data_IF_862630053150
#
_entry.id   IF_862630053150
#
_cell.length_a   1.000
_cell.length_b   1.000
_cell.length_c   1.000
_cell.angle_alpha   90.00
_cell.angle_beta   90.00
_cell.angle_gamma   90.00
#
_symmetry.space_group_name_H-M   'P 1'
#
loop_
_entity.id
_entity.type
_entity.pdbx_description
1 polymer ?
#
# COMPACT_ATOMS: atom_id res chain seq x y z
N UNK A 1 -11.75 16.67 -23.52
CA UNK A 1 -11.64 16.20 -21.89
C UNK A 1 -10.73 15.36 -21.64
N UNK A 2 -9.79 15.39 -20.84
CA UNK A 2 -9.50 14.16 -20.31
C UNK A 2 -10.16 13.21 -19.39
N UNK A 3 -9.72 12.19 -19.61
CA UNK A 3 -9.95 10.80 -19.02
C UNK A 3 -10.26 10.99 -17.60
N UNK A 4 -11.24 11.52 -17.02
CA UNK A 4 -10.83 10.57 -15.44
C UNK A 4 -10.43 9.75 -15.09
N UNK A 5 -9.40 8.89 -15.08
CA UNK A 5 -9.35 7.40 -15.02
C UNK A 5 -9.58 8.06 -13.15
N UNK A 6 -10.74 7.05 -13.12
CA UNK A 6 -10.89 7.03 -11.78
C UNK A 6 -10.37 6.38 -11.03
N UNK A 7 -9.64 6.62 -9.88
CA UNK A 7 -9.13 5.69 -8.89
C UNK A 7 -10.02 4.85 -8.64
N UNK A 8 -10.08 3.43 -8.55
CA UNK A 8 -11.22 2.52 -8.08
C UNK A 8 -10.94 2.98 -6.85
N UNK A 9 -12.37 3.21 -5.63
CA UNK A 9 -12.85 3.69 -4.50
C UNK A 9 -11.90 2.27 -3.80
N UNK A 10 -11.05 1.76 -3.74
CA UNK A 10 -10.30 0.63 -3.06
C UNK A 10 -10.00 0.89 -1.61
N UNK A 11 -10.65 2.43 -0.77
CA UNK A 11 -9.45 2.56 0.54
C UNK A 11 -10.23 1.80 1.41
N UNK A 12 -11.76 1.83 1.31
CA UNK A 12 -12.16 1.35 2.65
C UNK A 12 -11.90 -0.26 3.03
N UNK A 13 -11.44 -1.13 1.77
CA UNK A 13 -10.86 -2.30 2.50
C UNK A 13 -9.55 -2.71 2.38
N UNK A 14 -8.61 -1.22 2.43
CA UNK A 14 -7.42 -1.20 2.96
C UNK A 14 -7.22 -1.06 4.75
N UNK A 15 -8.11 -0.61 5.19
CA UNK A 15 -7.94 -0.22 6.13
C UNK A 15 -8.18 -1.57 7.50
N UNK A 16 -8.89 -2.42 6.92
CA UNK A 16 -8.54 -4.08 7.09
C UNK A 16 -7.28 -4.80 6.88
N UNK A 17 -6.23 -4.28 6.31
CA UNK A 17 -5.24 -4.79 5.93
C UNK A 17 -4.43 -3.83 6.32
N UNK A 18 -4.27 -2.73 7.09
CA UNK A 18 -3.32 -1.80 7.09
C UNK A 18 -2.36 -2.42 8.26
N UNK A 19 -2.83 -3.67 9.00
CA UNK A 19 -1.82 -4.11 10.14
C UNK A 19 -1.27 -4.83 9.18
N UNK A 20 -1.76 -5.77 8.35
CA UNK A 20 -0.89 -6.56 7.45
C UNK A 20 0.53 -5.69 7.01
N UNK A 21 0.08 -4.66 6.17
CA UNK A 21 1.03 -3.77 5.46
C UNK A 21 1.99 -3.06 6.08
N UNK A 22 1.77 -2.79 7.62
CA UNK A 22 2.75 -2.16 8.57
C UNK A 22 3.63 -3.66 8.95
N UNK A 23 2.99 -4.72 9.05
CA UNK A 23 4.10 -6.20 9.51
C UNK A 23 4.55 -5.86 8.45
N UNK A 24 4.21 -6.45 6.88
CA UNK A 24 4.71 -6.73 6.00
C UNK A 24 5.87 -5.69 6.22
N UNK A 25 5.72 -4.27 6.16
CA UNK A 25 7.00 -3.47 5.93
C UNK A 25 7.80 -3.62 7.15
N UNK A 26 7.48 -3.92 8.44
CA UNK A 26 8.20 -3.81 9.80
C UNK A 26 9.15 -4.95 8.88
N UNK A 27 8.68 -6.33 8.38
CA UNK A 27 9.21 -7.29 8.31
C UNK A 27 10.50 -7.50 7.14
N UNK A 28 10.06 -6.40 6.36
CA UNK A 28 10.76 -6.56 5.25
C UNK A 28 10.98 -4.87 4.69
N UNK A 29 12.23 -3.91 5.77
CA UNK A 29 11.89 -2.68 5.29
C UNK A 29 12.49 -2.15 3.76
N UNK A 30 12.90 -3.32 3.01
CA UNK A 30 13.47 -3.36 1.62
C UNK A 30 12.50 -3.32 0.74
N UNK A 31 11.42 -3.99 1.08
CA UNK A 31 10.24 -3.60 0.19
C UNK A 31 9.89 -3.23 -0.76
N UNK A 32 9.74 -3.18 -2.17
CA UNK A 32 9.44 -1.86 -2.40
C UNK A 32 7.90 -1.60 -2.52
N UNK A 33 7.70 0.18 -2.52
CA UNK A 33 5.80 -0.39 -2.71
C UNK A 33 4.85 -1.18 -3.77
N UNK A 34 5.78 -0.55 -5.04
CA UNK A 34 4.69 -1.77 -5.71
C UNK A 34 4.95 -3.17 -5.63
N UNK A 35 5.82 -3.94 -4.71
CA UNK A 35 5.98 -5.12 -4.59
C UNK A 35 4.69 -5.97 -3.02
N UNK A 36 5.13 -4.27 -2.77
CA UNK A 36 4.11 -4.70 -1.69
C UNK A 36 2.58 -4.62 -1.55
N UNK A 37 2.55 -3.92 -3.17
CA UNK A 37 0.98 -4.12 -3.36
C UNK A 37 0.66 -5.37 -4.17
N UNK A 38 1.91 -5.79 -4.66
CA UNK A 38 1.92 -7.34 -5.16
C UNK A 38 1.33 -8.51 -4.28
N UNK A 39 2.12 -8.03 -3.50
CA UNK A 39 1.92 -9.18 -1.97
C UNK A 39 0.46 -8.84 -1.60
N UNK A 40 0.07 -7.77 -1.72
CA UNK A 40 -1.38 -7.46 -0.64
C UNK A 40 -2.63 -8.67 -2.11
N UNK A 41 -2.14 -8.10 -3.33
CA UNK A 41 -3.30 -8.48 -4.33
C UNK A 41 -3.02 -9.61 -4.43
N UNK A 42 -1.94 -10.82 -4.12
CA UNK A 42 -1.53 -12.25 -4.36
C UNK A 42 -2.35 -12.61 -3.11
N UNK A 43 -1.59 -12.18 -2.07
CA UNK A 43 -2.35 -12.92 -0.63
C UNK A 43 -4.14 -12.52 -0.75
N UNK A 44 -4.04 -11.36 -0.64
CA UNK A 44 -5.66 -11.11 -0.13
C UNK A 44 -6.46 -10.35 -1.28
N UNK A 45 -6.00 -10.37 -2.68
CA UNK A 45 -7.11 -9.85 -3.73
C UNK A 45 -7.08 -8.50 -3.45
N UNK A 46 -6.21 -8.00 -3.07
CA UNK A 46 -6.81 -6.55 -2.38
C UNK A 46 -5.59 -5.50 -3.15
N UNK A 47 -6.28 -4.80 -4.30
CA UNK A 47 -5.58 -3.79 -5.19
C UNK A 47 -5.26 -2.83 -4.45
N UNK A 48 -4.18 -1.88 -4.14
CA UNK A 48 -4.10 -1.00 -3.55
C UNK A 48 -2.80 0.13 -4.66
N UNK A 49 -3.08 0.91 -4.43
CA UNK A 49 -1.92 2.17 -5.30
C UNK A 49 -0.55 2.29 -4.41
N UNK A 50 0.48 2.27 -4.93
CA UNK A 50 1.65 2.90 -4.31
C UNK A 50 1.73 3.60 -3.31
N UNK A 51 1.08 4.93 -3.99
CA UNK A 51 0.95 6.21 -3.29
C UNK A 51 0.12 5.74 -2.05
N UNK A 52 -0.81 5.13 -1.98
CA UNK A 52 -2.15 5.03 -0.86
C UNK A 52 -1.16 4.10 0.04
N UNK A 53 -0.33 3.16 -0.01
CA UNK A 53 1.07 2.76 0.36
C UNK A 53 1.59 3.40 1.41
N UNK A 54 2.43 4.89 0.58
CA UNK A 54 2.80 5.43 1.30
C UNK A 54 2.42 6.26 2.16
N UNK A 55 1.52 6.93 1.67
CA UNK A 55 0.33 7.91 2.33
C UNK A 55 0.13 7.15 3.93
N UNK A 56 -0.47 5.53 3.90
CA UNK A 56 -0.79 4.99 4.70
C UNK A 56 0.44 4.90 5.97
N UNK A 57 1.48 4.44 5.49
CA UNK A 57 3.04 3.71 6.46
C UNK A 57 3.35 5.37 7.01
N UNK A 58 3.37 6.24 5.79
CA UNK A 58 4.18 7.62 6.53
C UNK A 58 3.13 8.37 7.52
N UNK A 59 1.92 7.86 8.08
CA UNK A 59 0.98 8.09 8.49
C UNK A 59 0.96 7.59 10.49
N UNK A 60 1.65 6.16 9.92
CA UNK A 60 2.16 5.22 10.89
C UNK A 60 3.17 5.26 11.45
N UNK A 61 4.08 7.06 11.14
CA UNK A 61 5.43 7.20 11.21
C UNK A 61 6.26 5.90 10.63
N UNK A 62 5.96 5.18 9.65
CA UNK A 62 7.18 4.37 9.05
C UNK A 62 8.14 5.43 8.09
N UNK A 63 9.35 5.44 8.01
CA UNK A 63 10.09 6.08 7.53
C UNK A 63 10.54 5.39 7.04
N UNK A 64 10.03 5.24 5.23
CA UNK A 64 11.05 4.22 4.11
C UNK A 64 12.46 4.83 4.10
N UNK A 65 13.68 4.63 4.10
CA UNK A 65 14.82 4.79 3.77
C UNK A 65 14.70 4.25 2.40
N UNK A 66 14.76 5.51 1.88
CA UNK A 66 15.26 5.51 -0.10
C UNK A 66 16.71 5.14 0.27
N UNK A 67 16.91 3.53 -0.58
CA UNK A 67 18.33 3.68 -1.19
C UNK A 67 18.85 4.58 -2.04
#
# INVERSE_FOLDING_TARGET
APVRQGRPPGGRKLASYEAFLLHAGEAQPAITMPELAALLLEEHGVIAAPATLSRLLCRHGFTYKKP
#
